data_IF_966895148443
#
_entry.id   IF_966895148443
#
_cell.length_a   1.000
_cell.length_b   1.000
_cell.length_c   1.000
_cell.angle_alpha   90.00
_cell.angle_beta   90.00
_cell.angle_gamma   90.00
#
_symmetry.space_group_name_H-M   'P 1'
#
loop_
_entity.id
_entity.type
_entity.pdbx_description
1 polymer ?
#
# COMPACT_ATOMS: atom_id res chain seq x y z
N UNK A 1 2.54 13.85 -3.97
CA UNK A 1 2.71 13.35 -3.03
C UNK A 1 4.00 12.45 -2.98
N UNK A 2 4.87 12.09 -2.08
CA UNK A 2 6.13 11.35 -1.76
C UNK A 2 5.45 9.63 -1.70
N UNK A 3 6.40 8.60 -2.05
CA UNK A 3 6.25 7.40 -1.80
C UNK A 3 6.10 7.32 -0.45
N UNK A 4 6.92 8.05 0.41
CA UNK A 4 6.93 7.81 1.93
C UNK A 4 6.08 7.90 2.79
N UNK A 5 4.91 8.95 1.98
CA UNK A 5 3.42 9.29 2.36
C UNK A 5 2.51 8.48 2.50
N UNK A 6 2.54 7.53 1.07
CA UNK A 6 1.62 6.50 1.19
C UNK A 6 2.29 5.31 1.76
N UNK A 7 3.69 5.03 1.83
CA UNK A 7 3.81 4.08 2.80
C UNK A 7 3.43 4.41 4.48
N UNK A 8 3.59 5.50 4.78
CA UNK A 8 2.67 5.73 6.49
C UNK A 8 1.39 5.58 6.74
N UNK A 9 0.43 5.74 5.61
CA UNK A 9 -0.43 5.65 4.83
C UNK A 9 -0.74 3.67 5.33
N UNK A 10 -0.40 3.40 4.30
CA UNK A 10 -0.10 1.95 4.43
C UNK A 10 0.26 1.20 5.86
N UNK A 11 1.38 1.68 6.68
CA UNK A 11 1.57 0.98 7.98
C UNK A 11 0.73 1.58 8.63
N UNK A 12 -0.04 2.52 8.46
CA UNK A 12 -1.22 2.61 9.54
C UNK A 12 -2.13 1.56 9.49
N UNK A 13 -2.83 1.52 8.32
CA UNK A 13 -3.62 0.37 8.08
C UNK A 13 -3.18 -0.97 8.31
N UNK A 14 -2.22 -1.43 8.60
CA UNK A 14 -1.60 -2.60 8.97
C UNK A 14 -1.92 -2.48 10.57
N UNK A 15 -1.27 -1.13 10.99
CA UNK A 15 -1.71 -1.56 12.69
C UNK A 15 -3.30 -1.09 12.82
N UNK A 16 -4.00 -0.66 11.99
CA UNK A 16 -5.37 -0.72 12.36
C UNK A 16 -6.14 -1.52 12.41
N UNK A 17 -5.87 -2.75 11.54
CA UNK A 17 -6.44 -3.95 11.28
C UNK A 17 -5.66 -4.92 12.06
N UNK A 18 -4.59 -4.33 13.41
CA UNK A 18 -4.38 -5.25 14.34
C UNK A 18 -3.00 -6.09 14.17
N UNK A 19 -2.46 -5.67 12.98
CA UNK A 19 -0.76 -6.47 12.34
C UNK A 19 -0.10 -6.09 13.91
N UNK A 20 0.42 -7.00 14.01
CA UNK A 20 1.59 -7.55 14.45
C UNK A 20 2.84 -6.50 14.24
N UNK A 21 3.74 -6.11 14.98
CA UNK A 21 4.94 -5.16 14.35
C UNK A 21 6.06 -5.83 13.64
N UNK A 22 5.98 -7.13 13.67
CA UNK A 22 6.78 -8.20 12.55
C UNK A 22 6.23 -8.21 11.38
N UNK A 23 5.13 -7.87 11.48
CA UNK A 23 4.02 -8.25 9.91
C UNK A 23 4.42 -6.54 9.51
N UNK A 24 4.52 -5.28 10.05
CA UNK A 24 4.86 -4.06 9.56
C UNK A 24 6.16 -4.58 9.02
N UNK A 25 7.12 -5.01 10.06
CA UNK A 25 9.00 -4.72 9.39
C UNK A 25 8.91 -5.69 8.16
N UNK A 26 8.10 -6.63 8.15
CA UNK A 26 8.10 -7.53 6.79
C UNK A 26 7.58 -6.78 5.73
N UNK A 27 6.33 -6.53 5.94
CA UNK A 27 5.68 -5.45 4.65
C UNK A 27 6.64 -4.16 4.70
N UNK A 28 7.64 -3.46 5.56
CA UNK A 28 8.25 -2.54 5.19
C UNK A 28 9.10 -3.01 3.81
N UNK A 29 10.08 -4.27 4.00
CA UNK A 29 11.01 -4.93 3.51
C UNK A 29 10.37 -5.42 1.74
N UNK A 30 9.09 -6.03 1.71
CA UNK A 30 8.56 -5.97 0.57
C UNK A 30 8.44 -4.92 -0.43
N UNK A 31 7.60 -3.34 0.69
CA UNK A 31 7.28 -2.32 0.19
C UNK A 31 8.85 -1.79 -0.50
N UNK A 32 9.68 -1.64 -0.10
CA UNK A 32 10.93 -0.99 -0.68
C UNK A 32 11.49 -1.75 -1.60
N UNK A 33 11.68 -3.05 -1.88
CA UNK A 33 11.82 -3.87 -2.92
C UNK A 33 10.71 -3.61 -4.16
N UNK A 34 9.86 -3.43 -3.69
CA UNK A 34 8.01 -2.80 -4.73
C UNK A 34 9.15 -1.49 -5.25
N UNK A 35 9.86 -1.02 -4.12
CA UNK A 35 10.03 0.77 -5.21
C UNK A 35 11.71 0.17 -5.69
N UNK A 36 12.15 -0.29 -5.81
CA UNK A 36 13.46 -0.60 -6.16
C UNK A 36 13.51 -0.89 -6.99
N UNK A 37 12.49 -2.00 -7.82
CA UNK A 37 12.23 -2.49 -8.76
C UNK A 37 10.42 -1.68 -9.48
N UNK A 38 10.80 -1.21 -10.52
CA UNK A 38 9.52 -0.66 -11.48
C UNK A 38 8.91 -1.24 -12.30
N UNK A 39 9.11 -2.98 -12.06
CA UNK A 39 8.33 -3.75 -12.67
C UNK A 39 7.72 -4.27 -11.37
N UNK A 40 7.85 -4.20 -10.27
CA UNK A 40 7.15 -4.46 -9.08
C UNK A 40 5.71 -3.53 -8.57
N UNK A 41 4.57 -4.02 -8.61
CA UNK A 41 3.51 -3.07 -7.63
C UNK A 41 3.42 -3.51 -6.27
N UNK A 42 2.90 -2.43 -5.76
CA UNK A 42 3.21 -2.66 -4.24
C UNK A 42 2.40 -3.40 -3.66
N UNK A 43 2.38 -3.44 -2.48
CA UNK A 43 1.77 -4.72 -1.60
C UNK A 43 0.79 -4.70 -0.97
N UNK A 44 -0.31 -4.96 -1.28
CA UNK A 44 -1.85 -4.52 -0.33
C UNK A 44 -1.76 -5.09 1.27
N UNK A 45 -1.66 -4.08 1.88
CA UNK A 45 -1.41 -4.30 3.67
C UNK A 45 -2.94 -4.62 3.99
N UNK A 46 -3.86 -4.95 3.36
CA UNK A 46 -4.90 -5.68 3.98
C UNK A 46 -5.01 -7.40 3.79
N UNK A 47 -4.38 -7.45 2.49
CA UNK A 47 -4.53 -9.23 1.83
C UNK A 47 -2.92 -9.56 2.90
N UNK A 48 -1.91 -8.69 2.77
CA UNK A 48 -0.89 -8.94 3.53
C UNK A 48 -0.88 -9.78 5.06
N UNK A 49 -1.82 -9.06 5.76
CA UNK A 49 -2.48 -9.34 6.74
C UNK A 49 -2.91 -10.33 7.00
N UNK A 50 -3.31 -11.18 6.24
CA UNK A 50 -4.00 -12.72 6.36
C UNK A 50 -3.18 -14.00 5.33
N UNK A 51 -1.40 -12.99 5.24
CA UNK A 51 -0.56 -13.94 4.83
C UNK A 51 -0.82 -14.37 3.44
N UNK A 52 -1.51 -13.33 2.43
CA UNK A 52 -1.56 -13.27 0.85
C UNK A 52 -0.66 -12.02 0.51
N UNK A 53 0.30 -12.10 0.08
CA UNK A 53 0.81 -10.79 -0.62
C UNK A 53 0.02 -10.83 -2.07
N UNK A 54 -0.44 -9.44 -2.32
CA UNK A 54 -1.35 -9.13 -3.29
C UNK A 54 -0.61 -7.90 -3.68
N UNK A 55 -0.71 -7.48 -4.90
CA UNK A 55 -0.59 -6.20 -5.24
C UNK A 55 -1.70 -5.23 -5.63
N UNK A 56 -0.88 -3.59 -5.29
CA UNK A 56 -2.33 -3.15 -5.60
C UNK A 56 -2.27 -2.50 -6.78
N UNK A 57 -3.19 -2.36 -7.80
CA UNK A 57 -3.28 -1.64 -8.97
C UNK A 57 -3.14 0.17 -8.88
N UNK A 58 -2.83 0.97 -9.90
CA UNK A 58 -2.58 2.09 -9.78
C UNK A 58 -3.98 2.31 -10.28
N UNK A 59 -4.81 3.44 -10.07
CA UNK A 59 -6.11 3.92 -11.09
C UNK A 59 -5.70 5.01 -11.28
N UNK A 60 -6.71 5.43 -12.43
CA UNK A 60 -6.49 6.99 -13.08
C UNK A 60 -6.73 8.05 -11.91
N UNK A 61 -5.75 8.88 -11.90
CA UNK A 61 -5.26 9.57 -11.26
C UNK A 61 -6.58 10.71 -11.39
N UNK A 62 -7.45 11.20 -11.11
CA UNK A 62 -8.75 12.31 -11.31
C UNK A 62 -8.02 13.48 -10.14
N UNK A 63 -8.51 14.68 -10.71
CA UNK A 63 -7.87 15.87 -9.64
C UNK A 63 -6.62 15.98 -9.02
N UNK A 64 -5.86 15.25 -9.28
CA UNK A 64 -4.68 15.29 -8.33
C UNK A 64 -5.00 14.18 -6.97
N UNK A 65 -5.35 13.43 -7.29
CA UNK A 65 -5.98 12.62 -5.92
C UNK A 65 -5.17 11.00 -6.95
N UNK A 66 -4.17 10.31 -5.93
CA UNK A 66 -4.08 9.26 -6.88
C UNK A 66 -4.50 7.57 -6.00
N UNK A 67 -4.96 7.07 -6.86
CA UNK A 67 -5.60 6.18 -6.23
C UNK A 67 -5.47 4.71 -6.51
N UNK A 68 -5.41 3.79 -5.68
CA UNK A 68 -4.88 2.14 -5.80
C UNK A 68 -5.67 1.69 -4.94
N UNK A 69 -5.81 0.59 -5.80
CA UNK A 69 -6.96 -0.51 -5.51
C UNK A 69 -6.00 -2.05 -5.66
N UNK A 70 -6.78 -2.83 -4.96
CA UNK A 70 -6.06 -4.67 -4.50
C UNK A 70 -7.31 -4.95 -5.35
N UNK A 71 -6.87 -6.06 -6.85
CA UNK A 71 -8.08 -6.67 -7.52
C UNK A 71 -8.09 -7.81 -6.46
N UNK A 72 -7.60 -8.26 -5.25
CA UNK A 72 -8.25 -9.22 -3.97
C UNK A 72 -9.21 -9.08 -3.32
N UNK A 73 -8.78 -8.00 -2.74
CA UNK A 73 -9.45 -7.54 -1.51
C UNK A 73 -10.73 -6.22 -1.89
N UNK A 74 -10.63 -5.84 -2.89
CA UNK A 74 -11.15 -5.12 -3.52
C UNK A 74 -10.80 -3.26 -2.97
N UNK A 75 -10.07 -3.46 -2.21
CA UNK A 75 -9.98 -1.80 -0.78
C UNK A 75 -9.35 -1.30 -1.68
N UNK A 76 -9.97 0.17 -1.58
CA UNK A 76 -9.37 1.73 -2.28
C UNK A 76 -8.71 2.41 -1.55
N UNK A 77 -7.69 2.87 -1.97
CA UNK A 77 -6.88 3.66 -0.79
C UNK A 77 -6.41 4.55 -1.91
N UNK A 78 -7.28 6.50 -0.85
CA UNK A 78 -6.77 7.39 -1.87
C UNK A 78 -5.66 8.17 -1.24
N UNK A 79 -5.26 8.61 -2.46
CA UNK A 79 -3.96 9.78 -1.74
C UNK A 79 -4.27 11.28 -2.28
N UNK A 80 -4.68 12.13 -1.38
CA UNK A 80 -5.13 13.28 -2.29
C UNK A 80 -3.58 13.74 -1.78
N UNK A 81 -3.10 14.73 -3.05
CA UNK A 81 -2.80 16.56 -2.35
C UNK A 81 -3.27 17.09 -1.95
N UNK A 82 -3.48 16.87 -0.40
CA UNK A 82 -3.65 18.12 0.63
C UNK A 82 -2.76 18.90 0.34
N UNK A 83 -3.11 19.76 -0.53
CA UNK A 83 -2.40 21.22 -0.44
C UNK A 83 -2.96 22.04 0.81
#
# INVERSE_FOLDING_TARGET
MSIESMLKAMIHEIRMLGGAEDQVDAYLTDWTMATEDSANSLPCPSCYLIGEIKQLNHLDDTDGISKVRCTCCRKLFQFGNTM
#
